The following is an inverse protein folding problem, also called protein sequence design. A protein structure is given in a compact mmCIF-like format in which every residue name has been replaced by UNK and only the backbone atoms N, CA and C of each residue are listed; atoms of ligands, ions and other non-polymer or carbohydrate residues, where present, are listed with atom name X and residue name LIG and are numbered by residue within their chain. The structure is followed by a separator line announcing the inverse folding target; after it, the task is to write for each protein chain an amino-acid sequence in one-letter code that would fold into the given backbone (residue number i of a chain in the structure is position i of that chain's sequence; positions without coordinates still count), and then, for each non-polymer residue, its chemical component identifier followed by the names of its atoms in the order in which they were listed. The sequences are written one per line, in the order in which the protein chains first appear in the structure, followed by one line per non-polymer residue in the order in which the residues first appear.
data_IF_709699565267
#
_entry.id   IF_709699565267
#
_cell.length_a   1.000
_cell.length_b   1.000
_cell.length_c   1.000
_cell.angle_alpha   90.00
_cell.angle_beta   90.00
_cell.angle_gamma   90.00
#
_symmetry.space_group_name_H-M   'P 1'
#
loop_
_entity.id
_entity.type
_entity.pdbx_description
1 polymer ?
#
# COMPACT_ATOMS: atom_id res chain seq x y z
N UNK A 1 -8.07 -9.52 -1.03
CA UNK A 1 -7.79 -8.70 -0.26
C UNK A 1 -7.83 -7.27 -0.93
N UNK A 2 -8.13 -6.87 -0.05
CA UNK A 2 -8.63 -5.04 -0.17
C UNK A 2 -6.96 -4.02 -0.55
N UNK A 3 -6.55 -3.42 -1.95
CA UNK A 3 -5.13 -2.99 -1.48
C UNK A 3 -5.79 -1.34 -1.82
N UNK A 4 -5.46 -0.41 -1.19
CA UNK A 4 -5.90 1.07 -1.23
C UNK A 4 -4.13 1.67 -2.12
N UNK A 5 -4.38 2.39 -2.97
CA UNK A 5 -3.26 3.11 -3.83
C UNK A 5 -3.53 4.67 -3.40
N UNK A 6 -2.98 5.74 -2.38
CA UNK A 6 -3.19 6.85 -2.31
C UNK A 6 -2.34 7.41 -2.87
N UNK A 7 -1.95 8.32 -3.92
CA UNK A 7 -0.96 9.47 -4.56
C UNK A 7 -1.93 10.69 -4.44
N UNK A 8 -0.59 11.83 -4.53
CA UNK A 8 -1.05 12.78 -4.57
C UNK A 8 -1.01 13.37 -6.28
N UNK A 9 -2.01 14.16 -6.67
CA UNK A 9 -2.73 14.27 -7.85
C UNK A 9 -1.62 14.75 -8.97
N UNK A 10 -0.17 14.99 -8.87
CA UNK A 10 0.66 15.32 -9.38
C UNK A 10 1.46 13.75 -9.75
N UNK A 11 1.05 12.65 -8.96
CA UNK A 11 1.73 11.41 -9.41
C UNK A 11 0.48 10.54 -9.98
N UNK A 12 -0.66 11.31 -10.13
CA UNK A 12 -1.93 10.22 -10.88
C UNK A 12 -1.64 8.89 -11.90
N UNK A 13 -0.72 9.41 -13.23
CA UNK A 13 -0.52 8.59 -13.88
C UNK A 13 0.66 7.19 -13.31
N UNK A 14 1.16 7.11 -12.15
CA UNK A 14 2.23 6.55 -11.32
C UNK A 14 1.31 5.31 -10.89
N UNK A 15 0.64 6.48 -10.15
CA UNK A 15 -0.68 5.87 -9.58
C UNK A 15 -1.70 4.91 -10.68
N UNK A 16 -1.83 4.98 -11.70
CA UNK A 16 -2.94 4.44 -12.65
C UNK A 16 -2.02 3.09 -12.62
N UNK A 17 -0.64 3.61 -13.25
CA UNK A 17 0.25 2.25 -14.01
C UNK A 17 0.46 1.11 -12.69
N UNK A 18 0.52 1.76 -11.36
CA UNK A 18 0.74 0.84 -10.59
C UNK A 18 -0.77 0.25 -10.05
N UNK A 19 -2.02 0.82 -10.32
CA UNK A 19 -2.96 0.10 -10.24
C UNK A 19 -3.27 -1.24 -11.03
N UNK A 20 -3.04 -1.02 -12.52
CA UNK A 20 -2.81 -1.94 -13.73
C UNK A 20 -2.04 -3.15 -13.46
N UNK A 21 -0.91 -3.06 -12.86
CA UNK A 21 0.27 -3.97 -12.57
C UNK A 21 -0.31 -5.01 -11.82
N UNK A 22 -1.02 -4.08 -10.59
CA UNK A 22 -0.96 -5.41 -9.35
C UNK A 22 -2.15 -6.03 -9.80
N UNK A 23 -3.12 -5.71 -10.76
CA UNK A 23 -4.97 -5.78 -10.98
C UNK A 23 -4.27 -7.25 -11.50
N UNK A 24 -3.11 -6.77 -12.69
CA UNK A 24 -3.17 -7.81 -13.55
C UNK A 24 -1.86 -9.26 -12.96
N UNK A 25 -1.36 -9.24 -11.75
CA UNK A 25 -0.31 -9.80 -11.53
C UNK A 25 -0.98 -10.69 -10.26
N UNK A 26 -2.15 -9.92 -9.70
CA UNK A 26 -2.81 -10.24 -8.69
C UNK A 26 -4.31 -10.05 -8.65
N UNK A 27 -4.69 -11.22 -9.91
CA UNK A 27 -6.24 -10.49 -10.33
C UNK A 27 -6.87 -11.03 -8.91
N UNK A 28 -6.72 -11.81 -7.99
CA UNK A 28 -7.51 -11.99 -6.72
C UNK A 28 -7.77 -10.68 -5.93
N UNK A 29 -6.99 -9.75 -6.34
CA UNK A 29 -6.84 -8.65 -5.03
C UNK A 29 -7.79 -7.77 -5.52
N UNK A 30 -8.41 -6.95 -4.48
CA UNK A 30 -9.53 -5.91 -5.02
C UNK A 30 -8.56 -4.76 -5.04
N UNK A 31 -8.42 -3.88 -5.71
CA UNK A 31 -7.41 -2.65 -6.00
C UNK A 31 -8.09 -1.71 -6.21
N UNK A 32 -8.50 -0.73 -5.19
CA UNK A 32 -8.48 0.97 -5.54
C UNK A 32 -7.85 2.14 -5.68
N UNK A 33 -8.05 3.18 -6.26
CA UNK A 33 -7.23 4.00 -6.17
C UNK A 33 -7.92 5.56 -5.88
N UNK A 34 -7.09 6.21 -4.62
CA UNK A 34 -7.47 7.47 -4.52
C UNK A 34 -6.66 8.85 -4.75
N UNK A 35 -7.14 9.88 -4.47
CA UNK A 35 -6.22 10.76 -3.86
C UNK A 35 -6.09 10.99 -2.66
N UNK A 36 -4.81 11.09 -1.57
CA UNK A 36 -4.74 11.82 -0.57
C UNK A 36 -5.90 12.64 0.35
N UNK A 37 -6.14 13.44 -0.40
CA UNK A 37 -7.30 13.99 0.66
C UNK A 37 -8.21 13.30 0.45
N UNK A 38 -8.49 11.83 -0.43
CA UNK A 38 -9.91 11.13 0.14
C UNK A 38 -9.57 9.80 0.76
N UNK A 39 -7.99 9.61 1.22
CA UNK A 39 -7.58 8.54 2.25
C UNK A 39 -8.74 8.11 3.13
N UNK A 40 -8.87 9.40 4.23
CA UNK A 40 -9.30 9.43 5.52
C UNK A 40 -10.74 8.19 5.11
N UNK A 41 -11.70 9.21 4.17
CA UNK A 41 -12.56 8.57 3.57
C UNK A 41 -12.83 6.73 3.32
N UNK A 42 -11.37 7.18 2.67
CA UNK A 42 -11.38 5.50 1.50
C UNK A 42 -11.16 4.42 2.76
N UNK A 43 -10.20 4.92 3.83
CA UNK A 43 -9.66 3.59 4.96
C UNK A 43 -11.03 3.23 5.27
N UNK A 44 -12.16 4.36 5.56
CA UNK A 44 -13.00 3.88 6.22
C UNK A 44 -14.41 2.73 5.37
N UNK A 45 -14.35 3.52 4.48
CA UNK A 45 -15.06 2.80 3.44
C UNK A 45 -14.84 1.50 2.99
N UNK A 46 -13.70 1.47 2.45
CA UNK A 46 -12.56 0.54 1.77
C UNK A 46 -12.61 -0.75 2.58
N UNK A 47 -11.80 -0.23 3.67
CA UNK A 47 -11.46 -0.83 4.78
C UNK A 47 -9.82 -2.38 4.10
N UNK A 48 -9.19 -0.88 4.01
CA UNK A 48 -8.44 -1.89 3.14
C UNK A 48 -7.39 -2.82 3.99
N UNK A 49 -6.70 -3.80 3.22
CA UNK A 49 -5.74 -4.76 4.20
C UNK A 49 -4.48 -4.14 4.25
N UNK A 50 -4.06 -3.04 2.75
CA UNK A 50 -2.94 -2.68 2.16
C UNK A 50 -2.96 -1.68 1.94
N UNK A 51 -2.50 -0.32 2.40
CA UNK A 51 -2.37 0.92 1.44
C UNK A 51 -1.18 1.11 1.19
N UNK A 52 -1.14 1.04 -0.35
CA UNK A 52 0.31 2.04 -0.93
C UNK A 52 -0.16 3.23 -1.41
N UNK A 53 0.75 4.65 -0.78
CA UNK A 53 1.01 5.57 -0.74
C UNK A 53 2.27 6.38 -1.42
N UNK A 54 2.28 7.32 -1.52
CA UNK A 54 3.28 8.44 -2.21
C UNK A 54 4.32 8.97 -0.80
N UNK A 55 3.45 9.31 0.71
CA UNK A 55 3.80 10.16 1.74
C UNK A 55 3.55 8.62 2.76
N UNK A 56 3.94 9.27 3.47
CA UNK A 56 3.62 8.87 4.80
C UNK A 56 2.09 9.28 5.47
N UNK A 57 1.70 7.83 6.00
CA UNK A 57 0.23 8.33 6.32
C UNK A 57 0.26 9.25 6.77
N UNK A 58 -1.18 10.10 6.18
CA UNK A 58 -1.89 11.18 7.00
C UNK A 58 -2.66 10.74 8.11
N UNK A 59 -2.87 9.61 7.64
CA UNK A 59 -4.21 9.39 8.93
C UNK A 59 -3.87 7.79 8.96
N UNK A 60 -3.16 7.47 10.36
CA UNK A 60 -3.07 6.28 10.69
C UNK A 60 -3.95 5.10 10.65
N UNK A 61 -3.68 4.51 9.77
CA UNK A 61 -4.80 3.18 9.49
C UNK A 61 -4.59 1.85 11.05
N UNK A 62 -3.48 2.46 11.66
CA UNK A 62 -3.31 1.65 13.06
C UNK A 62 -3.22 -0.12 12.68
N UNK A 63 -3.30 -1.50 13.14
CA UNK A 63 -3.60 -2.37 13.51
C UNK A 63 -4.04 -3.00 12.21
N UNK A 64 -5.15 -2.61 11.48
CA UNK A 64 -5.97 -3.05 10.67
C UNK A 64 -5.31 -3.00 9.54
N UNK A 65 -4.25 -2.56 9.01
CA UNK A 65 -3.74 -2.48 7.57
C UNK A 65 -2.10 -2.49 7.64
N UNK A 66 -1.55 -3.29 6.88
CA UNK A 66 -0.04 -2.83 6.23
C UNK A 66 -0.05 -1.68 5.25
N UNK A 67 1.03 -0.89 5.31
CA UNK A 67 1.06 0.02 4.88
C UNK A 67 2.73 0.48 3.98
N UNK A 68 2.49 0.25 2.53
CA UNK A 68 4.21 0.70 1.92
C UNK A 68 3.96 1.88 1.24
N UNK A 69 4.85 3.17 1.61
CA UNK A 69 4.82 4.42 1.69
C UNK A 69 6.14 3.93 0.13
N UNK A 70 5.85 4.10 -0.72
CA UNK A 70 6.12 3.87 -2.71
C UNK A 70 6.76 5.13 -3.21
N UNK A 71 7.95 5.06 -2.48
CA UNK A 71 8.33 7.16 -2.99
C UNK A 71 8.22 6.84 -5.08
N UNK A 72 7.60 7.31 -5.42
CA UNK A 72 7.72 7.95 -6.84
C UNK A 72 9.40 8.44 -7.69
N UNK A 73 9.62 8.96 -6.34
CA UNK A 73 10.91 9.37 -6.78
C UNK A 73 12.29 8.53 -6.64
N UNK A 74 13.03 7.98 -7.47
CA UNK A 74 14.21 7.34 -7.26
C UNK A 74 15.23 6.93 -6.06
N UNK A 75 15.80 8.59 -6.05
CA UNK A 75 16.54 8.80 -4.73
C UNK A 75 15.93 8.96 -3.33
N UNK A 76 14.51 9.23 -3.35
CA UNK A 76 14.07 8.76 -1.94
C UNK A 76 13.59 7.62 -1.26
N UNK A 77 14.27 7.24 -0.34
CA UNK A 77 13.93 5.72 0.29
C UNK A 77 12.39 6.05 0.39
N UNK A 78 11.67 4.20 0.09
CA UNK A 78 10.24 3.55 0.17
C UNK A 78 10.74 3.19 1.48
N UNK A 79 9.11 2.84 2.32
CA UNK A 79 9.48 2.64 3.54
C UNK A 79 8.31 1.97 3.89
N UNK A 80 8.35 0.49 4.36
CA UNK A 80 6.68 -0.17 4.73
C UNK A 80 6.69 -0.38 6.00
N UNK A 81 5.57 -1.22 6.26
CA UNK A 81 5.14 -1.34 7.70
C UNK A 81 4.50 -3.04 7.83
N UNK A 82 4.68 -3.70 8.33
CA UNK A 82 3.97 -5.34 8.31
C UNK A 82 3.99 -5.77 9.65
N UNK A 83 3.11 -5.97 10.38
CA UNK A 83 3.22 -6.93 11.50
C UNK A 83 4.19 -6.79 12.77
N UNK A 84 3.54 -5.46 12.66
CA UNK A 84 4.43 -4.41 13.31
C UNK A 84 6.17 -4.07 13.34
N UNK A 85 6.77 -4.74 12.19
CA UNK A 85 8.36 -4.81 11.59
C UNK A 85 7.98 -3.21 10.61
N UNK A 86 9.13 -2.54 10.74
CA UNK A 86 9.07 -1.37 9.80
C UNK A 86 10.76 -1.18 9.51
N UNK A 87 10.83 -0.95 7.96
CA UNK A 87 11.87 -0.72 7.21
C UNK A 87 12.15 -0.17 5.86
N UNK A 88 12.80 0.14 5.16
CA UNK A 88 13.36 1.16 4.40
C UNK A 88 13.50 0.61 3.69
N UNK A 89 13.79 0.83 1.93
CA UNK A 89 14.53 0.27 0.91
C UNK A 89 14.45 1.72 -0.11
N UNK A 90 15.50 1.54 -1.33
CA UNK A 90 15.61 2.46 -1.71
C UNK A 90 15.48 2.11 -3.26
N UNK A 91 14.52 2.79 -3.75
CA UNK A 91 13.73 2.25 -5.52
C UNK A 91 13.77 1.05 -5.78
N UNK A 92 12.94 0.31 -4.81
CA UNK A 92 12.34 -1.10 -5.13
C UNK A 92 11.68 -1.18 -6.30
N UNK A 93 12.25 -2.52 -6.56
CA UNK A 93 11.54 -3.04 -8.28
C UNK A 93 10.05 -3.61 -7.58
N UNK A 94 9.35 -3.45 -9.09
CA UNK A 94 7.80 -4.38 -8.83
C UNK A 94 7.91 -4.92 -7.92
N UNK A 95 8.62 -6.48 -8.18
CA UNK A 95 8.84 -7.85 -7.77
C UNK A 95 9.13 -7.77 -6.08
N UNK A 96 9.50 -6.72 -5.60
CA UNK A 96 10.03 -6.52 -4.07
C UNK A 96 8.04 -6.06 -3.47
N UNK A 97 7.70 -5.27 -4.28
CA UNK A 97 6.24 -4.89 -3.80
C UNK A 97 5.46 -5.94 -4.09
N UNK A 98 5.32 -6.60 -5.30
CA UNK A 98 4.77 -7.69 -5.10
C UNK A 98 4.76 -9.55 -4.35
N UNK A 99 6.07 -9.16 -3.68
CA UNK A 99 6.59 -9.93 -2.57
C UNK A 99 6.06 -9.42 -0.88
N UNK A 100 6.01 -8.55 -1.61
CA UNK A 100 5.28 -7.64 0.55
C UNK A 100 3.71 -7.61 -0.01
N UNK A 101 3.16 -8.16 -1.04
CA UNK A 101 1.58 -8.26 -1.06
C UNK A 101 0.99 -9.26 -0.56
N UNK A 102 2.68 -10.36 -1.19
CA UNK A 102 1.95 -11.86 -0.74
C UNK A 102 1.91 -12.18 0.50
N UNK A 103 3.18 -11.18 1.40
CA UNK A 103 3.55 -11.35 2.79
C UNK A 103 2.25 -10.84 3.47
N UNK A 104 1.22 -9.92 3.02
CA UNK A 104 -0.10 -9.07 3.61
C UNK A 104 -0.96 -10.10 3.74
N UNK A 105 -1.11 -11.22 2.29
CA UNK A 105 -2.00 -11.71 2.31
C UNK A 105 -2.32 -12.88 2.93
N UNK A 106 -1.08 -13.41 3.27
CA UNK A 106 -0.68 -14.53 4.08
C UNK A 106 -1.14 -13.78 5.60
N UNK A 107 -1.27 -13.00 6.06
CA UNK A 107 -1.37 -12.23 7.20
C UNK A 107 -2.69 -12.05 7.28
N UNK A 108 -3.24 -12.14 6.51
CA UNK A 108 -4.54 -11.43 6.74
C UNK A 108 -5.44 -12.93 6.40
N UNK A 109 -4.95 -14.08 5.82
CA UNK A 109 -5.29 -15.35 5.98
C UNK A 109 -5.54 -16.35 7.45
N UNK A 110 -4.24 -15.39 7.94
CA UNK A 110 -3.77 -16.29 9.37
C UNK A 110 -4.23 -15.51 10.68
N UNK A 111 -5.38 -14.68 9.93
CA UNK A 111 -6.29 -13.77 11.31
C UNK A 111 -5.14 -12.83 11.84
N UNK A 112 -3.65 -12.57 11.31
CA UNK A 112 -2.59 -11.58 12.45
C UNK A 112 -3.03 -10.43 11.84
N UNK A 113 -2.48 -9.43 13.07
CA UNK A 113 -2.03 -7.81 12.88
C UNK A 113 -1.71 -7.59 11.62
N UNK A 114 -1.88 -6.74 10.84
CA UNK A 114 -1.42 -6.19 9.48
C UNK A 114 -0.06 -5.00 10.14
N UNK A 115 -0.77 -4.27 10.97
CA UNK A 115 0.15 -2.62 10.87
C UNK A 115 1.04 -2.99 12.51
N UNK A 116 0.26 -1.88 12.87
CA UNK A 116 1.22 -1.79 14.68
C UNK A 116 2.43 -1.13 14.43
N UNK A 117 2.80 -0.20 13.68
CA UNK A 117 4.39 0.42 13.42
C UNK A 117 3.92 1.54 14.03
#
# INVERSE_FOLDING_TARGET
MRILICYEESYRAYSDVLERAIGALRPEADVAACSLAEMGEQLESFNPHLVVSSRPNTVDPGARAAWYKLSPEPDEPSEACLGGRRWRTLNPPLEELLSFIDEVETLVRDGRELGGC
#
